data_IF_829657704456
#
_entry.id   IF_829657704456
#
_cell.length_a   1.000
_cell.length_b   1.000
_cell.length_c   1.000
_cell.angle_alpha   90.00
_cell.angle_beta   90.00
_cell.angle_gamma   90.00
#
_symmetry.space_group_name_H-M   'P 1'
#
loop_
_entity.id
_entity.type
_entity.pdbx_description
1 polymer ?
#
# COMPACT_ATOMS: atom_id res chain seq x y z
N UNK A 1 18.75 -10.51 -1.94
CA UNK A 1 17.69 -9.70 -1.86
C UNK A 1 16.74 -11.36 -2.55
N UNK A 2 15.63 -11.56 -1.92
CA UNK A 2 14.69 -12.35 -2.40
C UNK A 2 14.01 -11.58 -3.27
N UNK A 3 13.47 -12.44 -4.66
CA UNK A 3 12.37 -11.77 -5.98
C UNK A 3 11.39 -12.82 -5.52
N UNK A 4 10.97 -13.28 -4.40
CA UNK A 4 9.60 -13.65 -3.98
C UNK A 4 8.81 -12.21 -3.75
N UNK A 5 7.40 -12.64 -4.30
CA UNK A 5 6.63 -11.18 -4.37
C UNK A 5 6.08 -11.30 -3.09
N UNK A 6 5.94 -12.27 -1.65
CA UNK A 6 5.30 -12.48 -0.67
C UNK A 6 6.47 -11.78 0.33
N UNK A 7 7.40 -12.40 -0.26
CA UNK A 7 8.69 -11.15 0.74
C UNK A 7 8.95 -9.90 0.35
N UNK A 8 9.01 -9.56 -0.81
CA UNK A 8 8.48 -8.27 -1.08
C UNK A 8 7.57 -7.42 -0.52
N UNK A 9 6.20 -7.49 -0.60
CA UNK A 9 5.01 -7.45 0.25
C UNK A 9 5.24 -7.04 1.36
N UNK A 10 5.38 -8.03 2.24
CA UNK A 10 6.05 -8.48 3.73
C UNK A 10 7.12 -7.42 3.95
N UNK A 11 8.08 -6.72 2.70
CA UNK A 11 8.83 -5.77 3.36
C UNK A 11 9.01 -4.62 3.61
N UNK A 12 7.95 -3.74 1.78
CA UNK A 12 6.97 -2.88 1.76
C UNK A 12 6.14 -2.64 3.30
N UNK A 13 5.07 -3.52 3.85
CA UNK A 13 4.93 -3.62 5.22
C UNK A 13 5.60 -3.28 6.48
N UNK A 14 6.45 -3.54 6.44
CA UNK A 14 7.62 -3.05 7.67
C UNK A 14 8.00 -1.88 7.20
N UNK A 15 8.13 -1.72 5.87
CA UNK A 15 8.27 -0.27 6.21
C UNK A 15 7.49 0.76 5.94
N UNK A 16 6.45 0.65 6.01
CA UNK A 16 5.28 1.08 6.02
C UNK A 16 4.97 1.71 7.99
N UNK A 17 5.54 0.18 8.74
CA UNK A 17 5.48 0.66 9.87
C UNK A 17 6.45 1.55 10.46
N UNK A 18 7.69 1.30 9.59
CA UNK A 18 9.05 2.26 10.40
C UNK A 18 8.22 3.76 10.14
N UNK A 19 8.16 4.02 8.67
CA UNK A 19 7.94 5.15 8.64
C UNK A 19 6.80 5.68 9.34
N UNK A 20 5.50 5.42 9.79
CA UNK A 20 4.47 5.70 10.53
C UNK A 20 5.16 5.65 12.29
N UNK A 21 6.29 5.06 12.70
CA UNK A 21 7.01 5.18 13.76
C UNK A 21 7.65 6.80 13.72
N UNK A 22 8.08 6.67 12.67
CA UNK A 22 8.78 8.04 12.70
C UNK A 22 8.08 9.33 12.16
N UNK A 23 6.50 9.34 11.82
CA UNK A 23 5.71 10.22 11.14
C UNK A 23 5.73 10.52 12.89
N UNK A 24 5.32 9.25 13.97
CA UNK A 24 4.61 9.92 15.49
C UNK A 24 5.92 10.65 16.20
N UNK A 25 7.10 10.24 15.55
CA UNK A 25 8.03 11.38 16.09
C UNK A 25 8.19 13.45 15.77
N UNK A 26 7.74 13.88 16.37
CA UNK A 26 7.84 15.23 16.79
C UNK A 26 9.28 16.31 16.39
N UNK A 27 10.22 15.19 17.00
CA UNK A 27 11.67 15.83 16.31
C UNK A 27 12.47 15.26 15.08
N UNK A 28 11.75 13.80 14.65
CA UNK A 28 11.95 13.44 12.95
C UNK A 28 11.80 14.46 11.84
N UNK A 29 12.05 14.41 10.69
CA UNK A 29 11.98 15.08 9.71
C UNK A 29 10.51 14.88 8.89
N UNK A 30 9.30 14.75 9.35
CA UNK A 30 7.94 14.34 9.11
C UNK A 30 7.81 14.83 7.39
N UNK A 31 8.08 15.75 7.45
CA UNK A 31 8.06 16.24 6.17
C UNK A 31 8.50 15.10 4.92
N UNK A 32 9.87 15.25 5.38
CA UNK A 32 10.21 14.24 4.13
C UNK A 32 10.08 12.05 4.58
N UNK A 33 9.41 12.05 5.51
CA UNK A 33 8.92 10.78 6.12
C UNK A 33 7.29 10.73 5.64
N UNK A 34 6.94 11.37 5.32
CA UNK A 34 5.39 12.05 4.87
C UNK A 34 5.75 11.47 2.94
N UNK A 35 6.76 12.42 2.72
CA UNK A 35 7.19 12.26 1.16
C UNK A 35 7.22 10.73 1.24
N UNK A 36 8.01 10.07 1.60
CA UNK A 36 8.28 8.83 1.54
C UNK A 36 7.38 7.84 1.42
N UNK A 37 6.83 7.50 2.56
CA UNK A 37 5.15 6.98 3.08
C UNK A 37 4.53 7.03 1.67
N UNK A 38 4.23 8.33 1.58
CA UNK A 38 3.54 8.65 0.23
C UNK A 38 3.35 8.01 -1.07
N UNK A 39 4.96 8.03 -1.40
CA UNK A 39 5.54 7.29 -2.41
C UNK A 39 5.61 5.71 -2.42
N UNK A 40 5.85 5.16 -1.47
CA UNK A 40 5.94 3.63 -0.98
C UNK A 40 4.97 2.80 -0.89
N UNK A 41 3.80 3.22 0.05
CA UNK A 41 2.59 3.31 -0.22
C UNK A 41 1.64 3.39 -2.08
N UNK A 42 1.26 4.06 -1.69
CA UNK A 42 1.02 4.09 -3.80
C UNK A 42 1.82 3.43 -4.38
N UNK A 43 2.81 3.24 -4.44
CA UNK A 43 3.34 2.72 -5.55
C UNK A 43 3.07 0.92 -5.16
N UNK A 44 3.61 0.94 -4.27
CA UNK A 44 2.89 -0.59 -3.32
C UNK A 44 1.21 -1.30 -3.99
N UNK A 45 0.39 -0.27 -3.63
CA UNK A 45 -0.66 -1.16 -4.28
C UNK A 45 -1.10 -1.00 -5.48
N UNK A 46 -0.68 -0.50 -5.98
CA UNK A 46 -0.91 0.05 -7.83
C UNK A 46 0.09 -1.55 -8.08
N UNK A 47 1.07 -1.41 -7.94
CA UNK A 47 1.77 -2.93 -8.20
C UNK A 47 0.83 -4.26 -7.68
N UNK A 48 0.45 -4.38 -6.62
CA UNK A 48 -0.35 -5.43 -6.12
C UNK A 48 -1.67 -5.55 -6.84
N UNK A 49 -2.64 -4.04 -7.21
CA UNK A 49 -3.64 -4.13 -8.38
C UNK A 49 -3.06 -4.84 -9.58
N UNK A 50 -2.06 -4.46 -10.19
CA UNK A 50 -2.51 -4.63 -11.14
C UNK A 50 -1.22 -5.89 -12.09
N UNK A 51 -0.49 -6.81 -10.97
CA UNK A 51 0.28 -7.33 -11.16
C UNK A 51 0.03 -9.05 -10.31
N UNK A 52 -0.17 -8.67 -8.74
CA UNK A 52 -0.66 -9.94 -8.15
C UNK A 52 -2.25 -9.93 -7.87
N UNK A 53 -2.97 -9.05 -7.77
CA UNK A 53 -4.54 -9.72 -7.10
C UNK A 53 -4.63 -10.49 -8.81
N UNK A 54 -4.48 -9.64 -10.32
CA UNK A 54 -5.27 -10.61 -10.68
C UNK A 54 -4.34 -11.72 -11.40
N UNK A 55 -3.43 -12.01 -10.93
CA UNK A 55 -2.69 -13.41 -10.73
C UNK A 55 -3.63 -14.15 -9.84
N UNK A 56 -3.66 -14.12 -8.41
CA UNK A 56 -4.04 -14.53 -7.60
C UNK A 56 -5.77 -14.72 -7.59
N UNK A 57 -6.49 -14.40 -8.55
CA UNK A 57 -7.88 -14.54 -8.84
C UNK A 57 -8.06 -15.94 -9.61
N UNK A 58 -6.69 -16.18 -10.31
CA UNK A 58 -6.91 -17.69 -11.16
C UNK A 58 -6.50 -18.68 -9.91
N UNK A 59 -6.48 -18.19 -8.89
CA UNK A 59 -5.65 -19.59 -8.52
C UNK A 59 -7.33 -19.64 -7.34
N UNK A 60 -7.97 -21.15 -7.48
CA UNK A 60 -9.52 -21.32 -6.49
C UNK A 60 -9.35 -21.50 -5.22
N UNK A 61 -7.80 -21.52 -4.30
CA UNK A 61 -7.62 -21.23 -3.25
C UNK A 61 -7.51 -19.65 -2.75
N UNK A 62 -7.47 -19.17 -3.28
CA UNK A 62 -7.46 -17.51 -3.07
C UNK A 62 -8.92 -16.97 -3.64
N UNK A 63 -9.76 -16.50 -2.18
CA UNK A 63 -10.72 -16.14 -2.33
C UNK A 63 -11.04 -15.07 -2.78
N UNK A 64 -12.00 -14.50 -3.83
CA UNK A 64 -12.33 -13.53 -4.77
C UNK A 64 -12.45 -12.13 -3.90
N UNK A 65 -13.52 -12.77 -2.98
CA UNK A 65 -13.68 -11.37 -2.30
C UNK A 65 -13.27 -10.78 -1.24
N UNK A 66 -12.19 -11.49 -0.81
CA UNK A 66 -11.04 -10.92 -0.40
C UNK A 66 -9.76 -10.28 -1.14
N UNK A 67 -9.84 -10.69 -2.70
CA UNK A 67 -8.91 -9.38 -3.45
C UNK A 67 -9.65 -8.45 -3.66
N UNK A 68 -11.15 -8.31 -4.05
CA UNK A 68 -11.82 -7.12 -4.12
C UNK A 68 -11.53 -6.26 -3.20
N UNK A 69 -12.07 -6.81 -1.81
CA UNK A 69 -12.06 -5.83 -0.80
C UNK A 69 -10.14 -5.55 -0.63
N UNK A 70 -9.13 -6.03 -0.64
CA UNK A 70 -8.15 -5.35 -0.76
C UNK A 70 -8.10 -4.27 -1.66
N UNK A 71 -8.32 -4.48 -2.90
CA UNK A 71 -8.81 -3.13 -3.60
C UNK A 71 -9.67 -1.90 -3.63
N UNK A 72 -10.34 -2.40 -1.94
CA UNK A 72 -11.17 -1.83 -1.59
C UNK A 72 -10.47 -0.64 -0.56
N UNK A 73 -10.20 -1.17 0.04
CA UNK A 73 -8.87 -0.90 1.30
C UNK A 73 -7.89 -0.12 0.76
N UNK A 74 -7.53 -0.15 -0.57
CA UNK A 74 -6.12 0.35 -0.49
C UNK A 74 -6.79 1.83 -1.11
N UNK A 75 -8.09 1.87 -1.85
CA UNK A 75 -8.56 2.95 -2.32
C UNK A 75 -8.90 3.85 -0.43
N UNK A 76 -9.27 3.27 0.12
CA UNK A 76 -9.80 3.86 1.48
C UNK A 76 -8.38 4.35 1.64
N UNK A 77 -7.23 3.55 2.20
CA UNK A 77 -5.59 4.22 2.33
C UNK A 77 -5.48 4.98 1.29
N UNK A 78 -5.82 5.39 0.37
CA UNK A 78 -5.22 6.33 -0.29
C UNK A 78 -6.27 8.23 -0.25
N UNK A 79 -7.49 7.51 -0.06
CA UNK A 79 -8.40 8.82 0.83
C UNK A 79 -8.22 9.39 2.13
N UNK A 80 -7.46 8.52 3.10
CA UNK A 80 -6.77 9.03 4.55
C UNK A 80 -5.24 9.47 3.98
N UNK A 81 -4.55 9.16 3.18
CA UNK A 81 -3.14 9.40 2.50
C UNK A 81 -3.66 11.27 2.18
N UNK A 82 -4.60 11.25 1.71
CA UNK A 82 -4.81 12.34 0.56
C UNK A 82 -5.22 13.41 2.12
N UNK A 83 -6.31 13.01 2.95
CA UNK A 83 -6.67 13.59 3.80
C UNK A 83 -5.17 14.41 4.53
N UNK A 84 -4.18 13.51 4.80
CA UNK A 84 -3.24 14.25 5.83
C UNK A 84 -2.36 14.67 4.88
N UNK A 85 -2.09 14.54 3.45
CA UNK A 85 -1.08 15.76 2.72
C UNK A 85 -2.31 16.82 2.79
N UNK A 86 -3.54 16.78 2.74
CA UNK A 86 -3.98 17.89 2.72
C UNK A 86 -3.61 18.92 3.52
N UNK A 87 -2.94 18.59 5.31
CA UNK A 87 -2.65 19.42 6.38
C UNK A 87 -1.04 19.87 6.04
N UNK A 88 -1.03 21.25 5.98
CA UNK A 88 0.67 21.55 5.91
C UNK A 88 1.28 21.95 7.29
N UNK A 89 0.12 22.00 8.25
CA UNK A 89 1.10 22.33 9.69
C UNK A 89 1.03 20.89 10.56
N UNK A 90 2.46 20.08 10.57
CA UNK A 90 2.99 18.90 11.01
C UNK A 90 2.56 18.92 12.16
N UNK A 91 2.46 19.92 12.86
CA UNK A 91 2.70 19.68 14.39
C UNK A 91 1.07 20.11 15.10
N UNK A 92 -0.29 19.99 14.15
CA UNK A 92 -1.40 20.32 14.51
C UNK A 92 -2.40 19.75 14.89
N UNK A 93 -3.13 19.52 15.77
CA UNK A 93 -4.19 18.47 16.27
C UNK A 93 -5.05 17.80 15.24
N UNK A 94 -4.81 18.65 14.04
CA UNK A 94 -5.62 17.85 12.73
C UNK A 94 -4.59 17.02 11.97
N UNK A 95 -3.75 16.80 12.00
CA UNK A 95 -2.39 16.44 11.26
C UNK A 95 -2.32 15.58 12.26
N UNK A 96 -2.29 15.12 13.40
CA UNK A 96 -2.05 13.98 14.49
C UNK A 96 -3.31 13.09 14.32
N UNK A 97 -4.54 13.94 14.23
CA UNK A 97 -5.91 13.12 13.73
C UNK A 97 -5.54 12.31 12.45
N UNK A 98 -5.70 13.00 11.59
CA UNK A 98 -5.11 12.56 10.07
C UNK A 98 -4.13 11.29 10.22
N UNK A 99 -2.56 11.60 10.80
CA UNK A 99 -1.68 10.26 10.89
C UNK A 99 -2.83 9.23 11.29
N UNK A 100 -3.09 9.58 12.61
CA UNK A 100 -3.65 8.10 13.03
C UNK A 100 -4.88 7.08 12.50
N UNK A 101 -5.76 8.26 11.78
CA UNK A 101 -6.70 7.21 10.58
C UNK A 101 -6.03 6.77 9.76
N UNK A 102 -5.03 7.47 9.04
CA UNK A 102 -3.88 6.56 7.85
C UNK A 102 -3.68 5.42 8.81
N UNK A 103 -2.77 5.72 9.61
CA UNK A 103 -2.12 4.62 10.38
C UNK A 103 -3.36 2.82 10.89
N UNK A 104 -4.46 3.58 11.36
CA UNK A 104 -5.22 2.68 11.40
C UNK A 104 -6.24 1.54 10.08
N UNK A 105 -6.35 2.51 9.36
CA UNK A 105 -6.81 2.26 7.55
C UNK A 105 -5.55 1.37 7.45
N UNK A 106 -4.45 1.55 7.11
CA UNK A 106 -3.31 0.64 6.41
C UNK A 106 -2.68 -0.31 7.29
N UNK A 107 -2.39 -0.53 8.79
CA UNK A 107 -2.60 -1.43 9.85
C UNK A 107 -3.85 -2.48 9.23
N UNK A 108 -5.24 -1.86 9.22
CA UNK A 108 -6.20 -3.23 9.02
C UNK A 108 -6.35 -3.80 7.59
N UNK A 109 -5.40 -3.04 7.04
CA UNK A 109 -5.30 -3.91 5.42
C UNK A 109 -4.37 -4.93 5.70
N UNK A 110 -3.02 -4.04 5.93
CA UNK A 110 -1.86 -5.46 6.29
C UNK A 110 -1.88 -6.49 7.01
N UNK A 111 -2.73 -6.22 8.12
CA UNK A 111 -3.43 -7.51 8.93
C UNK A 111 -4.18 -8.53 8.18
N UNK A 112 -5.16 -8.04 7.50
CA UNK A 112 -5.80 -9.29 6.62
C UNK A 112 -5.37 -9.07 5.24
N UNK A 113 -4.42 -8.82 4.61
CA UNK A 113 -3.92 -9.34 3.09
C UNK A 113 -2.95 -10.29 3.82
N UNK A 114 -1.89 -10.30 5.41
CA UNK A 114 -0.94 -11.06 5.59
C UNK A 114 -1.92 -12.06 5.96
N UNK A 115 -3.16 -12.42 6.19
CA UNK A 115 -4.15 -12.96 7.19
C UNK A 115 -4.04 -14.08 5.87
N UNK A 116 -4.91 -13.43 4.97
CA UNK A 116 -5.81 -14.13 3.91
C UNK A 116 -4.80 -14.51 2.37
N UNK A 117 -4.74 -13.10 1.54
CA UNK A 117 -4.35 -12.98 0.27
C UNK A 117 -3.09 -13.43 0.49
N UNK A 118 -1.89 -13.41 1.03
CA UNK A 118 -0.60 -13.73 1.20
C UNK A 118 -0.48 -15.04 1.73
N UNK A 119 -1.17 -15.76 2.67
CA UNK A 119 -1.05 -16.57 3.16
C UNK A 119 -1.55 -17.86 2.21
N UNK A 120 -2.71 -17.75 1.68
CA UNK A 120 -3.02 -18.81 0.72
C UNK A 120 -1.97 -18.67 -0.79
N UNK A 121 -1.94 -17.64 -0.88
CA UNK A 121 -0.86 -17.30 -1.96
C UNK A 121 0.45 -18.58 -1.75
N UNK A 122 1.16 -18.19 -0.76
CA UNK A 122 2.22 -19.22 0.30
C UNK A 122 1.82 -20.67 -0.33
N UNK A 123 0.64 -21.13 -0.20
CA UNK A 123 0.24 -22.84 -0.09
C UNK A 123 -0.20 -22.73 -1.33
N UNK A 124 -0.70 -21.85 -2.41
CA UNK A 124 -1.35 -22.15 -3.93
C UNK A 124 -0.44 -21.73 -4.78
N UNK A 125 0.37 -20.70 -4.82
CA UNK A 125 1.51 -20.39 -5.74
C UNK A 125 2.72 -21.40 -6.24
N UNK A 126 3.16 -21.66 -6.89
CA UNK A 126 4.58 -22.38 -6.98
C UNK A 126 5.57 -21.12 -6.72
N UNK A 127 6.78 -21.73 -6.31
CA UNK A 127 8.27 -21.08 -5.77
C UNK A 127 8.42 -20.01 -7.40
N UNK A 128 8.29 -20.81 -8.66
CA UNK A 128 8.91 -19.88 -10.01
C UNK A 128 7.52 -19.05 -10.19
N UNK A 129 6.31 -19.11 -10.07
CA UNK A 129 5.64 -18.57 -10.26
C UNK A 129 5.41 -16.84 -9.19
N UNK A 130 6.28 -17.36 -7.99
CA UNK A 130 6.25 -16.34 -6.83
C UNK A 130 7.61 -15.67 -7.53
N UNK A 131 8.12 -15.98 -7.83
CA UNK A 131 9.57 -15.46 -8.52
C UNK A 131 9.15 -14.49 -9.94
N UNK A 132 8.30 -14.91 -10.84
CA UNK A 132 8.02 -14.04 -11.76
C UNK A 132 7.16 -13.05 -11.44
N UNK A 133 6.02 -13.17 -10.61
CA UNK A 133 5.26 -12.11 -9.93
C UNK A 133 6.16 -11.03 -9.26
N UNK A 134 7.54 -11.18 -8.02
CA UNK A 134 8.22 -10.13 -7.84
C UNK A 134 8.50 -9.97 -8.54
N UNK A 135 9.19 -9.71 -9.69
CA UNK A 135 10.19 -9.20 -10.65
C UNK A 135 8.73 -8.29 -11.32
N UNK A 136 8.07 -8.54 -11.48
CA UNK A 136 6.68 -8.03 -11.89
C UNK A 136 5.90 -6.93 -11.28
N UNK A 137 5.99 -7.25 -10.10
CA UNK A 137 5.50 -6.07 -8.91
C UNK A 137 6.73 -5.24 -8.77
N UNK A 138 7.69 -5.65 -8.50
CA UNK A 138 8.83 -4.31 -8.26
C UNK A 138 9.22 -3.51 -9.58
N UNK A 139 9.04 -4.18 -10.90
CA UNK A 139 8.93 -3.18 -11.80
C UNK A 139 8.34 -2.03 -11.95
N UNK A 140 6.49 -2.32 -11.43
CA UNK A 140 5.67 -1.58 -11.06
C UNK A 140 5.66 -0.41 -10.19
N UNK A 141 6.38 -1.07 -9.28
CA UNK A 141 6.21 -0.29 -7.95
C UNK A 141 7.77 0.71 -8.05
N UNK A 142 8.73 0.34 -8.98
CA UNK A 142 9.85 1.38 -9.44
C UNK A 142 9.58 1.92 -10.39
N UNK A 143 8.49 1.87 -11.30
CA UNK A 143 8.02 2.68 -12.48
C UNK A 143 7.08 4.05 -11.70
N UNK A 144 6.14 3.09 -11.06
CA UNK A 144 5.72 4.44 -10.22
C UNK A 144 6.39 5.40 -8.87
N UNK A 145 7.54 5.14 -8.46
CA UNK A 145 8.49 5.49 -7.37
C UNK A 145 9.12 6.65 -8.50
N UNK A 146 9.38 6.11 -9.78
CA UNK A 146 10.36 7.43 -10.81
C UNK A 146 9.55 8.11 -10.85
N UNK A 147 7.96 7.95 -11.18
CA UNK A 147 7.16 8.71 -11.54
C UNK A 147 6.50 9.83 -10.41
N UNK A 148 7.16 9.51 -9.14
CA UNK A 148 6.43 10.61 -8.15
C UNK A 148 5.01 10.32 -8.25
N UNK A 149 4.83 9.37 -8.03
CA UNK A 149 3.27 8.31 -7.91
C UNK A 149 2.83 9.50 -6.42
N UNK A 150 3.64 9.15 -5.23
CA UNK A 150 3.08 10.01 -4.12
C UNK A 150 2.95 11.89 -4.08
N UNK A 151 3.20 12.62 -5.16
CA UNK A 151 2.71 13.82 -4.90
C UNK A 151 1.47 14.05 -4.56
N UNK A 152 0.70 15.42 -4.14
CA UNK A 152 -0.91 15.12 -3.85
C UNK A 152 -1.53 15.43 -4.98
N UNK A 153 -1.02 15.32 -6.04
CA UNK A 153 -1.76 15.56 -7.51
C UNK A 153 -1.95 14.31 -7.99
N UNK A 154 -1.07 13.63 -8.14
CA UNK A 154 -1.41 12.45 -8.31
C UNK A 154 -1.77 11.31 -7.50
N UNK A 155 -1.82 11.76 -5.90
CA UNK A 155 -2.62 10.96 -5.37
C UNK A 155 -4.22 11.37 -5.29
N UNK A 156 -4.46 12.45 -5.59
CA UNK A 156 -5.42 13.15 -5.64
C UNK A 156 -6.60 12.28 -6.87
N UNK A 157 -5.46 12.41 -8.08
CA UNK A 157 -5.86 12.01 -9.49
C UNK A 157 -6.68 10.11 -9.04
N UNK A 158 -5.63 9.65 -8.66
CA UNK A 158 -5.70 7.88 -8.09
C UNK A 158 -6.88 8.17 -7.00
N UNK A 159 -7.39 8.88 -6.01
CA UNK A 159 -8.79 8.52 -5.16
C UNK A 159 -9.63 9.12 -5.93
N UNK A 160 -9.81 9.87 -6.89
CA UNK A 160 -11.04 10.23 -7.52
C UNK A 160 -11.33 8.88 -9.10
N UNK A 161 -10.24 8.32 -9.08
CA UNK A 161 -9.65 7.23 -10.40
C UNK A 161 -10.84 5.86 -9.43
N UNK A 162 -10.33 5.91 -8.29
CA UNK A 162 -10.77 4.67 -7.09
C UNK A 162 -12.34 5.53 -6.28
N UNK A 163 -12.84 6.26 -6.77
CA UNK A 163 -14.02 6.77 -6.17
C UNK A 163 -15.24 5.78 -5.87
N UNK A 164 -15.35 4.81 -6.79
CA UNK A 164 -16.51 4.03 -6.99
C UNK A 164 -16.33 2.62 -6.37
N UNK A 165 -14.96 2.24 -5.68
CA UNK A 165 -14.87 1.36 -4.81
C UNK A 165 -14.94 0.95 -3.34
N UNK A 166 -15.07 2.57 -2.87
CA UNK A 166 -15.30 2.94 -1.83
C UNK A 166 -17.23 3.51 -1.73
N UNK A 167 -17.93 2.84 -0.41
CA UNK A 167 -19.62 2.42 -0.17
C UNK A 167 -20.18 4.19 0.05
#
# INVERSE_FOLDING_TARGET
MSSDVIELILTDHRRFEDLFRGLRDRTSDRAALLRELSGVLVAHAVAEEQEVYPALERFKKVDNDEVEHGAEEHAEGHQALLALLGVSDTGSDEWEGKLEELVETVNHHLDEEERTILNDARDAVSDARRIELGEAFSSVRDEQLDSACGEIDNVRLLVQETEDRID
#
